data_IF_473042192551
#
_entry.id   IF_473042192551
#
_cell.length_a   1.000
_cell.length_b   1.000
_cell.length_c   1.000
_cell.angle_alpha   90.00
_cell.angle_beta   90.00
_cell.angle_gamma   90.00
#
_symmetry.space_group_name_H-M   'P 1'
#
loop_
_entity.id
_entity.type
_entity.pdbx_description
1 polymer ?
#
# COMPACT_ATOMS: atom_id res chain seq x y z
N UNK A 1 33.44 -1.15 10.21
CA UNK A 1 33.50 -1.15 8.63
C UNK A 1 31.66 -1.17 7.96
N UNK A 2 31.21 -0.30 6.91
CA UNK A 2 30.13 0.18 6.26
C UNK A 2 30.19 -1.21 5.82
N UNK A 3 30.95 -1.29 4.70
CA UNK A 3 31.00 -2.83 3.45
C UNK A 3 30.44 -3.92 3.78
N UNK A 4 30.16 -4.32 5.16
CA UNK A 4 30.01 -5.69 5.52
C UNK A 4 28.55 -5.28 5.42
N UNK A 5 27.89 -4.29 6.24
CA UNK A 5 26.55 -3.64 6.60
C UNK A 5 25.76 -3.71 5.08
N UNK A 6 26.11 -3.31 4.39
CA UNK A 6 25.53 -3.16 2.92
C UNK A 6 25.40 -4.51 2.32
N UNK A 7 26.20 -5.25 2.30
CA UNK A 7 26.85 -6.71 1.15
C UNK A 7 26.01 -7.94 1.98
N UNK A 8 25.84 -7.85 3.43
CA UNK A 8 26.06 -9.19 4.51
C UNK A 8 24.44 -8.64 4.97
N UNK A 9 24.15 -7.53 5.51
CA UNK A 9 23.34 -7.48 6.86
C UNK A 9 21.55 -7.12 5.49
N UNK A 10 22.10 -6.01 4.63
CA UNK A 10 20.99 -5.87 3.97
C UNK A 10 20.63 -6.42 3.27
N UNK A 11 20.70 -7.59 2.32
CA UNK A 11 20.25 -8.55 1.62
C UNK A 11 20.09 -9.73 2.33
N UNK A 12 20.21 -9.94 3.57
CA UNK A 12 19.70 -11.20 4.61
C UNK A 12 18.31 -10.37 5.11
N UNK A 13 18.33 -9.31 5.15
CA UNK A 13 17.10 -7.96 5.96
C UNK A 13 16.15 -8.01 4.71
N UNK A 14 16.21 -8.20 3.40
CA UNK A 14 15.10 -7.75 2.38
C UNK A 14 14.02 -8.51 1.94
N UNK A 15 14.04 -9.45 2.28
CA UNK A 15 12.29 -10.08 2.06
C UNK A 15 11.64 -9.59 3.37
N UNK A 16 12.64 -9.23 4.78
CA UNK A 16 11.68 -8.81 5.48
C UNK A 16 10.91 -7.32 5.25
N UNK A 17 12.20 -6.80 4.68
CA UNK A 17 11.72 -5.20 4.45
C UNK A 17 10.81 -5.32 3.76
N UNK A 18 10.60 -6.02 2.49
CA UNK A 18 9.91 -5.56 1.52
C UNK A 18 8.59 -6.32 1.87
N UNK A 19 8.54 -7.17 2.95
CA UNK A 19 7.08 -7.64 3.59
C UNK A 19 6.69 -6.60 4.63
N UNK A 20 7.15 -5.75 5.36
CA UNK A 20 6.74 -4.74 6.09
C UNK A 20 6.52 -4.05 5.36
N UNK A 21 7.09 -3.31 4.60
CA UNK A 21 7.16 -1.89 3.26
C UNK A 21 5.68 -2.07 2.55
N UNK A 22 5.28 -3.47 2.54
CA UNK A 22 3.96 -4.01 1.62
C UNK A 22 3.12 -3.39 2.54
N UNK A 23 2.79 -4.13 3.92
CA UNK A 23 1.81 -3.86 5.22
C UNK A 23 1.79 -2.39 5.74
N UNK A 24 3.10 -1.88 4.98
CA UNK A 24 3.12 0.17 5.92
C UNK A 24 2.43 0.52 4.50
N UNK A 25 2.74 0.28 3.22
CA UNK A 25 1.87 0.84 1.61
C UNK A 25 0.49 0.50 1.53
N UNK A 26 0.13 -0.91 2.10
CA UNK A 26 -1.33 -0.89 2.14
C UNK A 26 -2.18 -0.15 3.54
N UNK A 27 -1.90 0.10 4.28
CA UNK A 27 -2.25 0.63 5.26
C UNK A 27 -2.47 2.35 5.23
N UNK A 28 -1.62 2.80 4.46
CA UNK A 28 -1.01 4.34 4.16
C UNK A 28 -1.82 4.61 2.65
N UNK A 29 -1.81 3.72 1.94
CA UNK A 29 -2.98 3.79 0.72
C UNK A 29 -4.44 4.00 1.25
N UNK A 30 -5.13 2.62 1.84
CA UNK A 30 -6.00 2.77 2.36
C UNK A 30 -6.50 3.90 3.61
N UNK A 31 -5.59 4.82 4.14
CA UNK A 31 -5.84 6.06 5.32
C UNK A 31 -6.62 6.58 4.45
N UNK A 32 -7.83 6.76 4.77
CA UNK A 32 -8.83 8.04 4.59
C UNK A 32 -9.04 9.17 6.08
N UNK A 33 -9.05 8.71 6.48
CA UNK A 33 -9.50 9.60 8.21
C UNK A 33 -7.84 11.01 8.32
N UNK A 34 -7.06 10.07 8.26
CA UNK A 34 -5.74 11.14 9.00
C UNK A 34 -5.46 11.83 7.65
N UNK A 35 -5.87 11.21 6.34
CA UNK A 35 -5.93 12.09 4.98
C UNK A 35 -6.96 13.35 4.71
N UNK A 36 -7.59 12.92 5.26
CA UNK A 36 -9.11 13.97 4.91
C UNK A 36 -8.94 15.21 5.90
N UNK A 37 -8.44 14.70 7.37
CA UNK A 37 -8.30 15.70 8.12
C UNK A 37 -6.88 16.93 7.96
N UNK A 38 -5.90 16.06 7.34
CA UNK A 38 -4.24 16.84 7.33
C UNK A 38 -4.18 17.15 6.09
N UNK A 39 -4.72 16.97 5.25
CA UNK A 39 -4.61 17.34 3.70
C UNK A 39 -5.14 18.61 3.08
N UNK A 40 -4.64 19.35 2.52
CA UNK A 40 -5.04 20.39 1.65
C UNK A 40 -5.72 20.04 0.08
N UNK A 41 -6.50 20.92 -0.82
CA UNK A 41 -7.19 21.04 -1.66
C UNK A 41 -5.76 20.31 -2.68
N UNK A 42 -4.50 21.28 -2.47
CA UNK A 42 -3.42 20.94 -3.28
C UNK A 42 -2.63 19.59 -2.92
N UNK A 43 -3.29 18.63 -1.64
CA UNK A 43 -2.18 17.58 -1.20
C UNK A 43 -3.27 16.53 -1.08
N UNK A 44 -4.01 16.33 -1.66
CA UNK A 44 -5.19 14.96 -1.74
C UNK A 44 -4.32 13.92 -2.06
N UNK A 45 -5.06 12.88 -1.18
CA UNK A 45 -4.95 11.71 -1.85
C UNK A 45 -5.90 10.44 -1.81
N UNK A 46 -5.36 9.72 -2.40
CA UNK A 46 -6.79 8.81 -3.80
C UNK A 46 -7.89 8.96 -2.78
N UNK A 47 -7.60 8.23 -1.31
CA UNK A 47 -9.36 7.79 -0.85
C UNK A 47 -9.96 9.27 -0.72
N UNK A 48 -9.43 10.46 -0.51
CA UNK A 48 -10.01 11.83 -0.29
C UNK A 48 -10.69 12.15 -1.40
N UNK A 49 -10.70 11.51 -2.34
CA UNK A 49 -11.23 12.12 -3.83
C UNK A 49 -13.15 12.01 -3.92
N UNK A 50 -13.47 11.14 -3.07
CA UNK A 50 -15.00 10.95 -2.89
C UNK A 50 -15.74 12.19 -2.72
N UNK A 51 -14.91 13.26 -2.45
CA UNK A 51 -15.70 14.58 -2.32
C UNK A 51 -15.77 14.94 -3.37
N UNK A 52 -15.19 15.00 -4.27
CA UNK A 52 -15.55 15.57 -6.04
C UNK A 52 -16.47 14.57 -6.72
N UNK A 53 -17.15 13.71 -6.00
CA UNK A 53 -18.15 13.27 -6.71
C UNK A 53 -19.62 13.60 -6.49
N UNK A 54 -19.71 14.58 -5.85
CA UNK A 54 -20.58 15.70 -4.94
C UNK A 54 -20.64 16.27 -5.36
N UNK A 55 -21.91 16.51 -6.53
CA UNK A 55 -21.83 17.72 -7.32
C UNK A 55 -23.28 18.10 -7.58
N UNK A 56 -23.54 19.37 -6.98
CA UNK A 56 -24.96 20.22 -6.92
C UNK A 56 -25.93 19.39 -5.79
N UNK A 57 -25.39 18.66 -5.27
CA UNK A 57 -26.26 17.55 -4.12
C UNK A 57 -26.50 16.55 -4.69
N UNK A 58 -25.99 15.91 -5.20
CA UNK A 58 -26.73 14.75 -6.18
C UNK A 58 -25.14 13.85 -6.26
N UNK A 59 -24.97 12.74 -6.15
CA UNK A 59 -23.58 11.76 -6.07
C UNK A 59 -23.44 10.88 -8.02
N UNK A 60 -22.56 11.46 -8.35
CA UNK A 60 -22.09 10.84 -9.71
C UNK A 60 -21.61 9.49 -9.20
N UNK A 61 -22.60 8.77 -9.25
CA UNK A 61 -21.99 7.44 -9.20
C UNK A 61 -21.20 6.74 -9.50
N UNK A 62 -21.56 6.50 -11.24
CA UNK A 62 -21.02 6.29 -12.36
C UNK A 62 -19.10 6.29 -11.97
N UNK A 63 -18.60 7.29 -11.96
CA UNK A 63 -17.53 8.31 -11.63
C UNK A 63 -16.72 7.63 -10.51
N UNK A 64 -17.83 7.86 -9.84
CA UNK A 64 -17.31 7.40 -8.25
C UNK A 64 -16.91 5.79 -8.45
N UNK A 65 -17.83 4.97 -8.40
CA UNK A 65 -17.41 3.75 -8.55
C UNK A 65 -16.25 3.32 -9.74
N UNK A 66 -16.05 4.04 -11.14
CA UNK A 66 -14.59 3.61 -11.50
C UNK A 66 -13.78 4.30 -11.30
N UNK A 67 -13.69 5.09 -9.83
CA UNK A 67 -12.44 5.53 -9.69
C UNK A 67 -12.67 4.35 -8.53
N UNK A 68 -13.04 4.39 -7.53
CA UNK A 68 -12.78 3.05 -6.77
C UNK A 68 -12.40 1.43 -7.36
N UNK A 69 -12.76 1.22 -8.83
CA UNK A 69 -12.48 -0.08 -9.79
C UNK A 69 -10.53 0.55 -9.48
N UNK A 70 -10.41 1.74 -10.16
CA UNK A 70 -8.43 2.40 -10.47
C UNK A 70 -8.16 2.15 -9.01
N UNK A 71 -8.58 2.81 -7.89
CA UNK A 71 -8.14 2.99 -6.49
C UNK A 71 -7.74 1.21 -5.66
N UNK A 72 -8.75 0.54 -6.32
CA UNK A 72 -8.30 -0.96 -5.82
C UNK A 72 -6.94 -1.46 -6.42
N UNK A 73 -6.19 -1.00 -7.77
CA UNK A 73 -5.64 -1.30 -8.59
C UNK A 73 -4.26 -1.71 -8.00
N UNK A 74 -3.50 -0.45 -7.28
CA UNK A 74 -2.05 -0.46 -6.75
C UNK A 74 -2.07 -1.73 -5.74
N UNK A 75 -3.72 -2.14 -4.91
CA UNK A 75 -3.50 -2.78 -3.84
C UNK A 75 -2.90 -4.24 -4.45
N UNK A 76 -4.18 -4.52 -5.65
CA UNK A 76 -3.70 -6.01 -6.39
C UNK A 76 -2.48 -6.21 -7.17
N UNK A 77 -1.83 -5.39 -7.98
CA UNK A 77 -0.75 -5.17 -7.95
C UNK A 77 0.66 -5.74 -7.10
N UNK A 78 0.15 -5.16 -5.92
CA UNK A 78 0.89 -5.47 -4.57
C UNK A 78 0.68 -6.56 -4.10
N UNK A 79 -0.77 -7.13 -4.19
CA UNK A 79 -0.68 -8.56 -3.90
C UNK A 79 0.06 -9.50 -4.84
N UNK A 80 -0.27 -9.49 -5.75
CA UNK A 80 0.53 -10.53 -6.92
C UNK A 80 1.80 -10.41 -6.40
N UNK A 81 2.48 -8.96 -5.95
CA UNK A 81 3.90 -9.23 -5.24
C UNK A 81 4.20 -10.23 -4.34
N UNK A 82 3.38 -9.97 -3.49
CA UNK A 82 3.09 -10.16 -2.11
C UNK A 82 3.12 -11.58 -1.85
N UNK A 83 2.55 -12.30 -3.06
CA UNK A 83 2.45 -13.76 -3.23
C UNK A 83 3.53 -14.68 -3.04
N UNK A 84 4.43 -14.22 -3.76
CA UNK A 84 5.79 -14.97 -4.12
C UNK A 84 6.68 -15.07 -2.95
N UNK A 85 6.54 -13.93 -2.09
CA UNK A 85 7.31 -13.15 -0.64
C UNK A 85 6.53 -14.30 0.51
N UNK A 86 5.28 -14.15 0.46
CA UNK A 86 4.87 -14.77 1.72
C UNK A 86 5.04 -16.15 1.74
N UNK A 87 5.17 -16.59 0.51
CA UNK A 87 5.70 -18.37 0.75
C UNK A 87 6.98 -18.51 1.37
N UNK A 88 7.73 -17.95 0.75
CA UNK A 88 9.32 -17.83 1.22
C UNK A 88 9.28 -17.39 2.73
N UNK A 89 9.03 -16.68 3.43
CA UNK A 89 8.51 -15.83 4.66
C UNK A 89 8.31 -17.17 5.74
N UNK A 90 6.78 -18.11 5.28
CA UNK A 90 6.27 -18.84 5.89
C UNK A 90 7.05 -19.86 5.66
N UNK A 91 8.04 -20.50 4.90
CA UNK A 91 8.79 -21.81 5.05
C UNK A 91 10.38 -21.23 5.69
N UNK A 92 10.77 -19.98 5.25
CA UNK A 92 12.20 -19.66 6.09
C UNK A 92 12.04 -19.33 7.48
N UNK A 93 10.44 -19.15 7.92
CA UNK A 93 10.46 -19.10 9.21
C UNK A 93 10.00 -20.47 10.10
N UNK A 94 9.50 -21.50 9.38
CA UNK A 94 9.33 -22.95 9.68
C UNK A 94 10.34 -23.64 9.38
N UNK A 95 11.20 -23.42 8.67
CA UNK A 95 12.56 -24.64 8.73
C UNK A 95 13.24 -24.13 9.52
N UNK A 96 13.53 -23.64 11.07
CA UNK A 96 14.31 -23.36 11.66
C UNK A 96 13.90 -24.32 12.88
N UNK A 97 13.59 -25.41 12.80
CA UNK A 97 13.59 -26.64 13.67
C UNK A 97 14.12 -27.88 12.90
#
# INVERSE_FOLDING_TARGET
RPNAFFKIIIPLLLPGILITGIFIFIGAWNEFVLAFFLTSSSARTFPTTVDFFLTYGMYQFGPMFASGVIGTLPILIFAIFVRKYYFIAMTGGALKY
#
